data_IF_889326061795
#
_entry.id   IF_889326061795
#
_cell.length_a   1.000
_cell.length_b   1.000
_cell.length_c   1.000
_cell.angle_alpha   90.00
_cell.angle_beta   90.00
_cell.angle_gamma   90.00
#
_symmetry.space_group_name_H-M   'P 1'
#
loop_
_entity.id
_entity.type
_entity.pdbx_description
1 polymer ?
#
# COMPACT_ATOMS: atom_id res chain seq x y z
N UNK A 1 -21.23 16.58 -19.22
CA UNK A 1 -20.68 17.79 -18.45
C UNK A 1 -19.76 18.52 -19.48
N UNK A 2 -19.95 20.35 -19.33
CA UNK A 2 -19.21 21.44 -20.59
C UNK A 2 -18.06 21.90 -19.54
N UNK A 3 -17.12 21.50 -20.43
CA UNK A 3 -15.84 21.82 -19.96
C UNK A 3 -15.80 23.01 -19.23
N UNK A 4 -16.08 24.29 -19.96
CA UNK A 4 -16.36 26.08 -19.42
C UNK A 4 -17.22 25.93 -17.93
N UNK A 5 -18.16 24.83 -17.89
CA UNK A 5 -19.03 24.83 -16.69
C UNK A 5 -18.21 23.77 -15.60
N UNK A 6 -17.38 23.08 -15.76
CA UNK A 6 -16.35 22.78 -15.48
C UNK A 6 -15.38 23.56 -14.62
N UNK A 7 -15.12 24.32 -15.74
CA UNK A 7 -13.53 25.25 -14.86
C UNK A 7 -14.58 26.23 -14.14
N UNK A 8 -15.78 27.00 -14.29
CA UNK A 8 -16.32 27.78 -14.24
C UNK A 8 -16.71 27.55 -12.40
N UNK A 9 -16.83 25.95 -12.16
CA UNK A 9 -16.88 25.57 -10.50
C UNK A 9 -15.77 25.73 -10.07
N UNK A 10 -14.30 24.62 -10.88
CA UNK A 10 -13.10 24.94 -9.81
C UNK A 10 -12.39 26.24 -9.84
N UNK A 11 -12.66 27.22 -10.17
CA UNK A 11 -12.25 28.73 -10.18
C UNK A 11 -12.74 29.32 -9.02
N UNK A 12 -13.92 28.65 -8.28
CA UNK A 12 -14.69 28.88 -6.83
C UNK A 12 -14.05 27.86 -5.65
N UNK A 13 -12.83 27.03 -6.49
CA UNK A 13 -12.13 26.13 -5.25
C UNK A 13 -10.73 26.70 -4.37
N UNK A 14 -11.13 27.48 -3.52
CA UNK A 14 -10.22 28.39 -3.49
C UNK A 14 -8.93 27.82 -2.18
N UNK A 15 -9.41 26.26 -2.42
CA UNK A 15 -8.34 25.74 -1.19
C UNK A 15 -7.35 24.58 -1.67
N UNK A 16 -7.38 25.23 -2.94
CA UNK A 16 -5.72 24.76 -3.67
C UNK A 16 -4.57 25.28 -2.84
N UNK A 17 -3.76 24.55 -2.42
CA UNK A 17 -2.52 25.23 -2.04
C UNK A 17 -1.48 24.51 -2.43
N UNK A 18 -0.56 24.73 -2.95
CA UNK A 18 1.19 23.90 -3.20
C UNK A 18 1.76 24.02 -2.16
N UNK A 19 2.75 22.96 -1.90
CA UNK A 19 4.23 22.64 -0.69
C UNK A 19 5.02 21.78 -1.10
N UNK A 20 6.06 22.09 -0.81
CA UNK A 20 7.18 21.03 -1.08
C UNK A 20 7.90 20.77 0.61
N UNK A 21 7.81 19.46 0.24
CA UNK A 21 8.72 18.22 1.53
C UNK A 21 7.56 17.84 2.14
N UNK A 22 7.21 17.08 2.44
CA UNK A 22 7.25 16.06 3.61
C UNK A 22 6.77 14.50 3.58
N UNK A 23 7.94 13.22 3.77
CA UNK A 23 8.16 12.25 3.73
C UNK A 23 7.98 11.04 5.15
N UNK A 24 7.63 10.05 5.33
CA UNK A 24 7.05 9.51 6.58
C UNK A 24 6.78 7.92 6.10
N UNK A 25 7.09 6.54 7.30
CA UNK A 25 6.61 5.07 6.96
C UNK A 25 5.04 5.00 7.54
N UNK A 26 4.56 3.89 7.57
CA UNK A 26 3.06 3.09 7.51
C UNK A 26 3.16 3.20 9.02
N UNK A 27 1.99 3.50 9.97
CA UNK A 27 1.64 3.03 11.18
C UNK A 27 1.94 1.68 11.67
N UNK A 28 1.10 1.03 10.70
CA UNK A 28 1.05 -1.22 10.45
C UNK A 28 2.34 -1.22 10.98
N UNK A 29 3.24 -0.79 10.29
CA UNK A 29 4.83 -1.28 10.37
C UNK A 29 4.89 -1.27 11.69
N UNK A 30 4.96 -0.58 12.47
CA UNK A 30 4.85 0.23 13.80
C UNK A 30 4.35 -0.42 14.41
N UNK A 31 2.91 -0.35 14.59
CA UNK A 31 2.17 -0.86 15.56
C UNK A 31 1.57 -2.24 15.66
N UNK A 32 1.79 -2.64 14.42
CA UNK A 32 1.41 -4.41 14.69
C UNK A 32 2.54 -4.68 14.30
N UNK A 33 3.84 -4.51 13.26
CA UNK A 33 4.91 -5.13 13.12
C UNK A 33 5.42 -5.24 14.62
N UNK A 34 5.72 -3.77 15.43
CA UNK A 34 6.90 -3.81 16.14
C UNK A 34 6.53 -4.27 17.53
N UNK A 35 5.12 -3.70 18.01
CA UNK A 35 4.75 -3.79 19.40
C UNK A 35 4.35 -5.63 19.44
N UNK A 36 3.75 -6.22 18.41
CA UNK A 36 3.30 -7.18 18.95
C UNK A 36 4.19 -8.17 19.47
N UNK A 37 5.38 -8.17 18.69
CA UNK A 37 6.89 -8.93 19.13
C UNK A 37 7.13 -8.50 20.26
N UNK A 38 6.79 -7.28 20.65
CA UNK A 38 7.40 -6.84 22.15
C UNK A 38 6.75 -7.61 23.22
N UNK A 39 5.03 -7.52 22.67
CA UNK A 39 4.33 -8.12 23.09
C UNK A 39 4.12 -9.57 23.60
N UNK A 40 4.69 -10.22 22.70
CA UNK A 40 5.19 -11.73 22.76
C UNK A 40 6.08 -11.89 23.79
N UNK A 41 7.46 -11.27 23.99
CA UNK A 41 8.56 -11.23 24.19
C UNK A 41 8.29 -11.11 25.64
N UNK A 42 7.23 -10.11 26.27
CA UNK A 42 6.87 -10.45 27.52
C UNK A 42 6.04 -11.15 28.09
N UNK A 43 5.05 -11.72 27.07
CA UNK A 43 4.31 -12.69 27.85
C UNK A 43 5.43 -13.75 27.65
N UNK A 44 6.03 -14.60 27.12
CA UNK A 44 7.03 -15.25 27.09
C UNK A 44 8.21 -14.89 28.76
N UNK A 45 8.35 -14.01 29.00
CA UNK A 45 8.82 -13.76 30.21
C UNK A 45 8.16 -14.11 31.28
N UNK A 46 6.95 -13.57 31.28
CA UNK A 46 5.76 -13.82 32.02
C UNK A 46 5.54 -15.26 32.82
N UNK A 47 5.29 -16.34 31.65
CA UNK A 47 5.33 -17.79 31.22
C UNK A 47 6.09 -18.68 31.72
N UNK A 48 7.62 -18.39 31.15
CA UNK A 48 8.56 -19.49 30.92
C UNK A 48 9.58 -18.61 32.45
N UNK A 49 9.33 -19.59 33.12
CA UNK A 49 10.70 -19.31 34.59
C UNK A 49 11.91 -20.25 34.09
N UNK A 50 11.92 -21.35 33.60
CA UNK A 50 12.59 -21.87 33.38
C UNK A 50 13.81 -21.34 32.32
N UNK A 51 15.53 -20.72 32.21
CA UNK A 51 15.91 -20.56 31.41
C UNK A 51 16.03 -20.95 30.22
N UNK A 52 16.31 -22.63 30.05
CA UNK A 52 16.50 -23.04 28.44
C UNK A 52 15.43 -23.03 27.97
N UNK A 53 13.98 -23.50 28.48
CA UNK A 53 12.99 -23.06 28.20
C UNK A 53 12.34 -21.73 28.06
N UNK A 54 12.71 -20.90 28.05
CA UNK A 54 12.22 -18.85 27.86
C UNK A 54 13.47 -19.00 26.65
N UNK A 55 14.49 -19.50 26.83
CA UNK A 55 15.61 -19.08 25.45
C UNK A 55 14.94 -20.20 24.28
N UNK A 56 14.76 -20.97 24.58
CA UNK A 56 14.16 -21.65 23.31
C UNK A 56 12.52 -20.89 22.56
N UNK A 57 12.07 -20.26 23.61
CA UNK A 57 10.71 -19.31 23.17
C UNK A 57 11.56 -18.48 22.65
N UNK A 58 12.45 -17.55 23.32
CA UNK A 58 13.03 -16.56 22.60
C UNK A 58 13.51 -16.82 21.19
N UNK A 59 14.23 -17.62 20.81
CA UNK A 59 14.48 -17.81 19.87
C UNK A 59 13.89 -18.91 18.69
N UNK A 60 12.36 -18.94 19.26
CA UNK A 60 11.11 -19.53 18.04
C UNK A 60 10.57 -17.68 17.82
N UNK A 61 10.59 -17.08 18.77
CA UNK A 61 10.08 -15.39 18.82
C UNK A 61 10.98 -15.35 17.08
N UNK A 62 12.27 -14.90 17.47
CA UNK A 62 13.05 -14.50 16.75
C UNK A 62 13.53 -14.99 15.03
N UNK A 63 13.25 -16.22 14.96
CA UNK A 63 13.17 -16.87 14.13
C UNK A 63 11.37 -16.96 13.19
N UNK A 64 10.51 -16.71 13.76
CA UNK A 64 9.15 -16.03 13.14
C UNK A 64 9.38 -14.36 12.76
N UNK A 65 10.16 -13.78 13.52
CA UNK A 65 10.36 -12.10 13.19
C UNK A 65 10.88 -11.89 11.90
N UNK A 66 12.38 -13.32 11.86
CA UNK A 66 13.05 -12.80 10.88
C UNK A 66 12.51 -12.85 9.24
N UNK A 67 11.25 -14.30 9.59
CA UNK A 67 10.65 -14.78 8.71
C UNK A 67 9.88 -13.91 8.14
N UNK A 68 8.76 -13.78 8.82
CA UNK A 68 8.11 -12.29 8.75
C UNK A 68 7.96 -11.15 8.06
N UNK A 69 9.49 -10.08 8.75
CA UNK A 69 9.95 -9.37 8.09
C UNK A 69 10.75 -9.56 6.71
N UNK A 70 11.13 -10.29 6.28
CA UNK A 70 12.89 -10.19 5.70
C UNK A 70 12.15 -11.23 4.30
N UNK A 71 12.02 -12.46 5.20
CA UNK A 71 11.93 -13.37 4.10
C UNK A 71 10.17 -13.56 3.39
N UNK A 72 9.45 -13.64 3.94
CA UNK A 72 8.10 -13.77 3.63
C UNK A 72 7.83 -12.80 2.28
N UNK A 73 8.01 -11.57 2.04
CA UNK A 73 8.07 -11.02 0.80
C UNK A 73 8.70 -11.28 -0.44
N UNK A 74 9.73 -12.32 -0.18
CA UNK A 74 10.92 -13.22 -1.38
C UNK A 74 10.13 -14.43 -1.28
N UNK A 75 9.46 -15.01 -0.71
CA UNK A 75 8.96 -16.27 -1.20
C UNK A 75 6.72 -16.35 -2.04
N UNK A 76 6.91 -14.63 -1.85
CA UNK A 76 5.68 -14.31 -2.86
C UNK A 76 6.16 -14.42 -4.17
N UNK A 77 5.33 -14.85 -5.47
CA UNK A 77 5.94 -14.69 -6.85
C UNK A 77 5.46 -14.09 -7.39
N UNK A 78 5.74 -12.96 -8.19
CA UNK A 78 5.21 -12.11 -9.74
C UNK A 78 5.61 -12.17 -10.36
N UNK A 79 5.31 -12.02 -11.66
CA UNK A 79 5.74 -12.18 -12.90
C UNK A 79 6.50 -10.84 -13.15
N UNK A 80 7.01 -10.37 -14.00
CA UNK A 80 8.13 -8.97 -14.62
C UNK A 80 7.04 -8.04 -14.98
N UNK A 81 5.84 -9.22 -15.95
CA UNK A 81 4.36 -7.91 -16.74
C UNK A 81 3.74 -7.98 -15.23
N UNK A 82 4.28 -8.13 -14.00
CA UNK A 82 2.84 -8.05 -13.11
C UNK A 82 1.73 -9.13 -12.96
N UNK A 83 1.67 -10.29 -14.05
CA UNK A 83 0.77 -11.12 -13.54
C UNK A 83 1.07 -12.15 -12.62
N UNK A 84 0.21 -12.59 -11.74
CA UNK A 84 0.00 -13.44 -10.97
C UNK A 84 -0.43 -14.96 -11.33
N UNK A 85 0.22 -16.11 -11.00
CA UNK A 85 -0.01 -17.36 -11.28
C UNK A 85 -0.41 -18.49 -9.45
N UNK A 86 -0.60 -19.47 -10.25
CA UNK A 86 -1.12 -20.38 -9.19
C UNK A 86 0.13 -21.02 -8.42
N UNK A 87 0.25 -20.93 -6.98
CA UNK A 87 1.20 -21.66 -6.34
C UNK A 87 0.94 -22.82 -6.15
N UNK A 88 1.43 -24.11 -6.27
CA UNK A 88 1.00 -25.23 -5.21
C UNK A 88 0.78 -25.13 -3.69
N UNK A 89 1.42 -23.91 -3.20
CA UNK A 89 1.67 -23.64 -1.98
C UNK A 89 0.88 -22.71 -1.47
N UNK A 90 -0.07 -23.15 -0.49
CA UNK A 90 -1.89 -22.11 -0.29
C UNK A 90 -1.20 -21.04 0.32
N UNK A 91 0.56 -20.98 1.18
CA UNK A 91 0.62 -19.88 1.85
C UNK A 91 1.14 -18.81 0.76
N UNK A 92 1.62 -19.34 -0.16
CA UNK A 92 2.39 -18.29 -1.55
C UNK A 92 1.37 -18.07 -2.66
N UNK A 93 0.35 -18.67 -2.72
CA UNK A 93 -0.16 -18.53 -3.52
C UNK A 93 -1.26 -17.56 -3.51
N UNK A 94 -0.83 -15.89 -4.48
CA UNK A 94 -1.44 -14.84 -4.60
C UNK A 94 -2.90 -14.70 -5.06
N UNK A 95 -3.41 -15.29 -6.10
CA UNK A 95 -4.34 -15.79 -6.81
C UNK A 95 -5.08 -16.27 -5.82
N UNK A 96 -4.91 -17.15 -4.40
CA UNK A 96 -5.63 -17.70 -3.26
C UNK A 96 -5.99 -16.66 -2.91
N UNK A 97 -5.00 -15.69 -2.21
CA UNK A 97 -4.85 -14.77 -0.97
C UNK A 97 -6.04 -13.59 -1.86
N UNK A 98 -6.14 -13.29 -3.00
CA UNK A 98 -7.22 -12.24 -3.45
C UNK A 98 -8.14 -12.85 -4.18
N UNK A 99 -8.62 -14.44 -3.41
CA UNK A 99 -10.05 -15.04 -4.27
C UNK A 99 -9.92 -15.31 -5.43
N UNK A 100 -9.36 -15.02 -5.87
CA UNK A 100 -9.01 -15.64 -7.66
C UNK A 100 -8.41 -16.75 -7.92
N UNK A 101 -8.20 -17.90 -7.07
CA UNK A 101 -7.32 -19.36 -7.15
C UNK A 101 -8.63 -20.33 -6.97
N UNK A 102 -9.47 -21.06 -7.81
CA UNK A 102 -9.57 -22.78 -7.21
C UNK A 102 -9.19 -23.50 -7.86
N UNK A 103 -7.75 -23.71 -7.79
CA UNK A 103 -6.76 -24.93 -7.76
C UNK A 103 -6.65 -25.56 -6.62
N UNK A 104 -6.65 -26.90 -6.79
CA UNK A 104 -6.06 -27.18 -5.37
C UNK A 104 -4.37 -26.93 -5.07
N UNK A 105 -3.99 -26.58 -3.62
CA UNK A 105 -3.14 -26.62 -3.34
C UNK A 105 -2.46 -27.73 -2.06
N UNK A 106 -1.37 -28.29 -2.88
CA UNK A 106 -0.87 -29.59 -2.50
C UNK A 106 0.63 -29.44 -1.53
N UNK A 107 0.82 -28.33 -1.72
CA UNK A 107 2.69 -28.22 -0.91
C UNK A 107 2.16 -27.37 0.53
N UNK A 108 3.07 -27.02 1.68
CA UNK A 108 2.76 -26.60 2.72
C UNK A 108 4.30 -25.94 2.90
N UNK A 109 4.11 -24.39 3.06
CA UNK A 109 5.72 -23.95 3.53
C UNK A 109 5.94 -24.04 5.27
N UNK A 110 6.74 -24.95 5.18
CA UNK A 110 6.98 -25.03 6.76
C UNK A 110 7.94 -24.05 7.19
N UNK A 111 8.13 -22.77 6.97
CA UNK A 111 8.29 -21.03 7.47
C UNK A 111 7.05 -20.84 7.94
N UNK A 112 6.05 -20.55 7.05
CA UNK A 112 5.03 -20.11 7.28
C UNK A 112 4.19 -20.89 8.14
N UNK A 113 4.21 -22.02 8.72
CA UNK A 113 3.75 -23.19 9.43
C UNK A 113 3.97 -22.89 10.46
N UNK A 114 5.66 -22.35 10.57
CA UNK A 114 5.86 -21.91 12.50
C UNK A 114 5.21 -20.97 13.16
N UNK A 115 4.37 -19.92 12.23
CA UNK A 115 3.37 -19.07 12.85
C UNK A 115 2.08 -19.94 13.58
N UNK A 116 1.67 -20.92 12.97
CA UNK A 116 0.76 -21.88 13.92
C UNK A 116 1.15 -22.36 14.14
N UNK A 117 2.24 -22.97 14.58
CA UNK A 117 2.88 -24.26 15.50
C UNK A 117 3.45 -23.30 17.13
N UNK A 118 3.88 -22.09 16.37
CA UNK A 118 4.31 -21.21 17.74
C UNK A 118 2.87 -20.65 18.58
N UNK A 119 1.87 -20.62 18.03
CA UNK A 119 0.73 -19.53 18.77
C UNK A 119 -0.08 -20.69 19.39
N UNK A 120 -0.17 -22.02 18.47
CA UNK A 120 -0.97 -23.48 18.80
C UNK A 120 0.29 -23.60 20.36
N UNK A 121 1.68 -23.80 20.39
CA UNK A 121 2.01 -24.13 21.17
C UNK A 121 2.34 -23.09 22.31
N UNK A 122 1.92 -21.65 22.28
CA UNK A 122 1.93 -21.21 23.14
C UNK A 122 0.66 -20.74 24.10
N UNK A 123 -0.35 -20.93 23.30
CA UNK A 123 -2.06 -21.36 23.96
C UNK A 123 -1.76 -22.43 25.09
N UNK A 124 -0.88 -23.57 24.70
CA UNK A 124 -1.01 -24.77 25.15
C UNK A 124 -0.49 -24.17 26.81
N UNK A 125 0.33 -23.48 26.52
CA UNK A 125 1.79 -23.41 27.95
C UNK A 125 1.05 -21.49 28.46
N UNK A 126 0.76 -20.55 28.26
CA UNK A 126 -0.37 -19.63 28.82
C UNK A 126 -1.28 -19.32 29.80
N UNK A 127 -1.32 -18.55 30.56
CA UNK A 127 -2.37 -18.43 31.50
C UNK A 127 -3.42 -17.46 31.20
N UNK A 128 -4.34 -18.32 31.56
CA UNK A 128 -5.83 -17.53 31.13
C UNK A 128 -5.88 -15.71 30.63
N UNK A 129 -5.07 -15.34 31.33
CA UNK A 129 -5.12 -14.02 32.31
C UNK A 129 -4.18 -13.15 31.43
N UNK A 130 -3.33 -13.96 30.22
CA UNK A 130 -2.45 -13.52 29.27
C UNK A 130 -3.02 -14.02 27.90
N UNK A 131 -4.46 -14.66 27.69
CA UNK A 131 -4.82 -15.26 26.54
C UNK A 131 -5.09 -13.95 25.14
N UNK A 132 -5.81 -13.38 26.11
CA UNK A 132 -6.33 -12.28 24.95
C UNK A 132 -5.05 -11.19 24.39
N UNK A 133 -4.08 -11.30 25.30
CA UNK A 133 -2.82 -10.06 24.80
C UNK A 133 -2.43 -11.11 23.80
N UNK A 134 -1.61 -12.42 23.97
CA UNK A 134 -1.91 -13.24 23.07
C UNK A 134 -2.58 -13.32 21.75
N UNK A 135 -3.75 -13.84 21.46
CA UNK A 135 -4.70 -13.29 20.42
C UNK A 135 -4.76 -12.19 19.37
N UNK A 136 -4.72 -10.86 20.30
CA UNK A 136 -4.23 -9.56 20.04
C UNK A 136 -3.15 -9.58 19.32
N UNK A 137 -1.90 -10.23 19.98
CA UNK A 137 -0.75 -9.93 19.10
C UNK A 137 -0.86 -10.94 17.87
N UNK A 138 -0.79 -12.05 17.90
CA UNK A 138 -1.74 -13.09 16.76
C UNK A 138 -2.43 -12.63 15.86
N UNK A 139 -3.45 -11.76 16.06
CA UNK A 139 -4.11 -11.04 15.33
C UNK A 139 -3.31 -10.00 14.01
N UNK A 140 -2.77 -9.01 15.33
CA UNK A 140 -1.99 -7.91 14.73
C UNK A 140 -0.68 -8.90 13.43
N UNK A 141 -0.14 -9.56 14.09
CA UNK A 141 0.87 -10.12 12.72
C UNK A 141 -0.18 -11.11 11.86
N UNK A 142 -0.97 -11.66 11.90
CA UNK A 142 -1.89 -11.89 10.52
C UNK A 142 -2.40 -10.59 9.81
N UNK A 143 -2.69 -9.74 10.61
CA UNK A 143 -2.83 -8.42 9.36
C UNK A 143 -1.57 -8.09 8.71
N UNK A 144 -0.40 -8.10 9.45
CA UNK A 144 1.28 -7.29 9.30
C UNK A 144 1.08 -8.39 7.85
N UNK A 145 0.89 -10.19 8.10
CA UNK A 145 0.89 -10.84 6.85
C UNK A 145 0.46 -10.14 5.44
N UNK A 146 -1.07 -10.00 5.80
CA UNK A 146 -1.54 -9.59 4.90
C UNK A 146 -1.62 -8.62 3.98
N UNK A 147 -0.98 -7.53 4.98
CA UNK A 147 -0.47 -6.23 4.66
C UNK A 147 0.99 -6.71 3.50
N UNK A 148 1.75 -7.48 4.48
CA UNK A 148 2.92 -7.78 3.34
C UNK A 148 2.55 -8.28 1.94
N UNK A 149 1.69 -9.06 1.96
CA UNK A 149 1.20 -9.71 0.44
C UNK A 149 0.79 -9.03 -0.29
N UNK A 150 0.12 -7.77 -0.13
CA UNK A 150 -0.51 -6.54 -0.48
C UNK A 150 0.49 -5.96 -1.44
N UNK A 151 1.39 -5.35 0.00
CA UNK A 151 2.58 -4.73 -0.43
C UNK A 151 3.25 -5.34 -1.47
N UNK A 152 3.52 -6.34 -1.63
CA UNK A 152 4.39 -7.10 -2.70
C UNK A 152 3.50 -7.03 -3.84
N UNK A 153 2.67 -7.48 -4.39
CA UNK A 153 2.08 -7.84 -5.13
C UNK A 153 1.85 -6.36 -5.35
N UNK A 154 1.23 -5.02 -5.11
CA UNK A 154 1.02 -3.73 -5.42
C UNK A 154 2.60 -2.92 -5.88
N UNK A 155 3.58 -3.50 -5.41
CA UNK A 155 4.83 -3.00 -5.71
C UNK A 155 5.29 -3.83 -7.00
N UNK A 156 5.06 -5.09 -7.57
CA UNK A 156 4.79 -5.44 -8.75
C UNK A 156 4.34 -5.28 -9.97
N UNK A 157 2.65 -4.53 -9.29
CA UNK A 157 1.98 -4.40 -10.59
C UNK A 157 3.07 -2.44 -11.10
N UNK A 158 3.22 -1.99 -9.88
CA UNK A 158 3.70 -0.52 -10.03
C UNK A 158 4.98 -0.23 -11.21
N UNK A 159 5.63 -1.88 -11.04
CA UNK A 159 7.01 -1.80 -11.71
C UNK A 159 6.54 -2.16 -13.34
N UNK A 160 5.47 -3.17 -13.29
CA UNK A 160 5.19 -3.39 -14.30
C UNK A 160 4.59 -2.17 -15.42
N UNK A 161 3.68 -1.65 -14.44
CA UNK A 161 2.70 -0.63 -14.91
C UNK A 161 4.10 0.35 -15.79
N UNK A 162 5.06 0.93 -15.02
CA UNK A 162 6.53 1.57 -15.32
C UNK A 162 6.99 1.14 -16.75
N UNK A 163 7.10 -0.33 -16.40
CA UNK A 163 7.82 -1.11 -17.93
C UNK A 163 6.74 -0.89 -19.29
N UNK A 164 5.94 -0.12 -19.33
CA UNK A 164 4.80 -0.37 -20.66
C UNK A 164 5.02 1.36 -20.80
N UNK A 165 5.74 2.22 -20.05
CA UNK A 165 5.61 4.20 -20.38
C UNK A 165 6.22 3.88 -21.56
N UNK A 166 5.98 4.62 -22.50
CA UNK A 166 6.68 5.47 -23.51
C UNK A 166 6.54 6.85 -23.32
N UNK A 167 7.34 7.29 -24.94
CA UNK A 167 7.50 8.88 -24.54
C UNK A 167 6.10 9.92 -24.58
N UNK A 168 5.09 9.12 -24.96
CA UNK A 168 3.63 9.58 -25.00
C UNK A 168 2.29 9.14 -24.63
N UNK A 169 3.41 8.47 -23.11
CA UNK A 169 2.07 8.11 -21.97
C UNK A 169 3.11 8.41 -20.48
N UNK A 170 1.94 8.83 -19.64
CA UNK A 170 2.50 8.94 -18.15
C UNK A 170 1.85 8.31 -17.18
N UNK A 171 2.42 8.07 -15.94
CA UNK A 171 1.50 7.34 -14.42
C UNK A 171 1.38 8.31 -13.70
N UNK A 172 0.12 8.60 -12.88
CA UNK A 172 -0.24 9.11 -12.15
C UNK A 172 -0.65 8.39 -11.08
N UNK A 173 -0.06 8.71 -9.82
CA UNK A 173 -0.17 8.22 -8.84
C UNK A 173 -1.13 9.23 -7.91
N UNK A 174 -2.03 8.91 -6.79
CA UNK A 174 -2.90 9.84 -6.58
C UNK A 174 -2.71 9.23 -4.68
N UNK A 175 -1.96 9.56 -4.10
CA UNK A 175 -1.80 8.76 -2.64
C UNK A 175 -2.82 9.71 -1.96
N UNK A 176 -3.85 9.27 -1.38
CA UNK A 176 -5.00 9.95 -0.28
C UNK A 176 -4.28 9.87 1.19
N UNK A 177 -3.90 11.24 1.77
CA UNK A 177 -3.42 11.06 3.00
C UNK A 177 -4.86 11.72 4.22
N UNK A 178 -5.40 10.65 4.74
CA UNK A 178 -6.51 10.60 5.60
C UNK A 178 -5.96 11.93 6.85
N UNK A 179 -4.51 12.07 7.34
CA UNK A 179 -3.93 12.47 8.45
C UNK A 179 -3.01 13.01 8.42
N UNK A 180 -3.10 14.33 8.55
CA UNK A 180 -1.66 15.03 9.20
C UNK A 180 -1.14 14.62 10.43
N UNK A 181 0.24 14.15 9.60
CA UNK A 181 1.40 13.94 10.74
C UNK A 181 2.62 14.85 10.79
N UNK A 182 3.05 14.41 12.53
CA UNK A 182 3.69 15.41 12.68
C UNK A 182 5.55 15.14 11.93
N UNK A 183 5.95 16.07 11.06
CA UNK A 183 7.74 16.45 11.42
C UNK A 183 8.44 15.65 11.78
N UNK A 184 8.50 14.31 11.85
CA UNK A 184 9.88 13.33 11.79
C UNK A 184 9.69 11.80 11.59
N UNK A 185 10.25 11.63 10.54
CA UNK A 185 10.62 10.50 9.67
C UNK A 185 11.66 10.50 8.62
N UNK A 186 12.64 10.16 8.03
CA UNK A 186 13.09 10.35 6.74
C UNK A 186 13.21 8.77 6.14
N UNK A 187 12.72 8.42 5.01
CA UNK A 187 13.59 6.93 4.33
C UNK A 187 13.94 7.81 2.71
N UNK A 188 14.77 8.04 2.30
CA UNK A 188 15.63 8.17 0.57
C UNK A 188 15.85 6.54 0.64
N UNK A 189 15.22 6.58 -0.60
CA UNK A 189 15.45 5.42 -1.90
C UNK A 189 15.66 6.07 -3.24
N UNK A 190 16.78 5.99 -3.39
CA UNK A 190 16.97 6.71 -5.06
C UNK A 190 16.74 4.99 -5.60
N UNK A 191 15.50 5.28 -6.78
CA UNK A 191 15.84 4.56 -7.54
C UNK A 191 15.70 5.81 -8.79
N UNK A 192 15.79 5.30 -10.17
CA UNK A 192 16.51 5.67 -11.70
C UNK A 192 15.57 6.42 -12.24
N UNK A 193 14.30 7.50 -12.26
CA UNK A 193 13.56 8.23 -12.54
C UNK A 193 13.61 9.34 -12.51
N UNK A 194 13.24 10.29 -13.84
CA UNK A 194 12.94 11.62 -13.61
C UNK A 194 11.49 11.72 -13.09
N UNK A 195 11.47 11.67 -11.79
CA UNK A 195 10.03 11.69 -11.63
C UNK A 195 9.68 12.88 -11.10
N UNK A 196 8.65 13.70 -11.45
CA UNK A 196 8.22 15.05 -11.03
C UNK A 196 6.93 14.66 -10.16
N UNK A 197 7.16 15.05 -9.00
CA UNK A 197 6.06 15.25 -7.84
C UNK A 197 5.07 16.43 -7.85
N UNK A 198 3.93 16.45 -7.97
CA UNK A 198 3.07 17.39 -7.77
C UNK A 198 2.24 17.61 -6.34
N UNK A 199 2.62 17.84 -5.61
CA UNK A 199 1.51 17.93 -4.15
C UNK A 199 0.60 19.10 -4.25
N UNK A 200 -0.57 18.49 -4.29
CA UNK A 200 -1.69 19.28 -3.87
C UNK A 200 -2.64 18.88 -2.61
N UNK A 201 -2.98 19.86 -1.77
CA UNK A 201 -3.82 19.58 -0.36
C UNK A 201 -5.21 20.71 -0.07
N UNK A 202 -6.02 20.00 0.42
CA UNK A 202 -7.45 20.00 0.76
C UNK A 202 -7.31 20.35 2.16
N UNK A 203 -7.82 21.26 3.00
CA UNK A 203 -8.13 21.68 4.23
C UNK A 203 -9.32 20.74 4.71
N UNK A 204 -10.26 19.83 3.57
CA UNK A 204 -11.63 18.91 3.32
C UNK A 204 -10.68 17.91 3.44
N UNK A 205 -11.36 17.04 5.37
CA UNK A 205 -10.98 15.74 5.49
C UNK A 205 -11.87 14.69 4.61
N UNK A 206 -12.61 15.27 3.55
CA UNK A 206 -13.42 14.01 3.07
C UNK A 206 -12.47 14.50 1.73
N UNK A 207 -12.58 12.95 0.74
CA UNK A 207 -12.76 12.18 -0.05
C UNK A 207 -13.31 13.10 -1.27
N UNK A 208 -13.10 14.01 -2.00
CA UNK A 208 -13.49 14.69 -2.93
C UNK A 208 -13.21 14.51 -4.28
N UNK A 209 -14.28 13.47 -5.20
CA UNK A 209 -13.77 13.57 -6.78
C UNK A 209 -13.49 15.13 -7.14
N UNK A 210 -14.39 16.62 -6.69
CA UNK A 210 -13.91 17.83 -7.88
C UNK A 210 -12.38 17.85 -7.64
N UNK A 211 -11.91 18.37 -6.31
CA UNK A 211 -10.72 18.62 -5.83
C UNK A 211 -9.73 17.60 -6.63
N UNK A 212 -9.88 15.81 -6.34
CA UNK A 212 -8.99 14.98 -6.95
C UNK A 212 -8.67 15.41 -8.90
N UNK A 213 -9.95 15.78 -9.46
CA UNK A 213 -10.21 16.21 -10.74
C UNK A 213 -9.32 17.36 -11.12
N UNK A 214 -9.73 18.42 -10.13
CA UNK A 214 -8.68 19.93 -10.17
C UNK A 214 -7.03 19.24 -10.04
N UNK A 215 -6.71 18.72 -9.24
CA UNK A 215 -5.50 18.44 -8.87
C UNK A 215 -4.68 18.00 -10.06
N UNK A 216 -5.31 17.08 -11.06
CA UNK A 216 -4.73 16.55 -12.09
C UNK A 216 -4.78 17.23 -13.22
N UNK A 217 -6.06 18.51 -13.29
CA UNK A 217 -5.96 19.34 -14.48
C UNK A 217 -4.66 20.29 -13.74
N UNK A 218 -4.73 20.88 -12.60
CA UNK A 218 -3.66 21.71 -12.19
C UNK A 218 -2.39 21.26 -12.97
N UNK A 219 -1.85 19.70 -12.56
CA UNK A 219 -0.89 18.99 -13.68
C UNK A 219 -1.04 19.38 -15.07
N UNK A 220 -2.17 19.26 -15.14
CA UNK A 220 -1.76 19.00 -17.32
C UNK A 220 -1.62 20.49 -17.35
N UNK A 221 -1.91 21.99 -16.94
CA UNK A 221 -1.36 23.08 -17.20
C UNK A 221 -0.17 23.24 -17.31
N UNK A 222 0.63 22.79 -16.34
CA UNK A 222 2.11 22.73 -16.04
C UNK A 222 3.20 21.83 -16.44
N UNK A 223 2.69 21.22 -16.73
CA UNK A 223 3.68 19.99 -18.19
C UNK A 223 4.08 20.47 -18.99
N UNK A 224 5.00 20.89 -19.61
CA UNK A 224 5.82 21.43 -20.47
C UNK A 224 5.12 19.91 -22.01
N UNK A 225 5.17 19.09 -22.02
CA UNK A 225 4.63 18.05 -23.27
C UNK A 225 3.67 17.17 -22.36
N UNK A 226 2.28 17.35 -22.80
CA UNK A 226 1.12 16.58 -22.14
C UNK A 226 1.31 15.56 -23.00
N UNK A 227 1.01 14.19 -22.05
CA UNK A 227 0.81 12.99 -22.55
C UNK A 227 -0.24 12.85 -23.37
N UNK A 228 -0.31 11.45 -24.19
CA UNK A 228 -1.65 11.54 -25.22
C UNK A 228 -2.17 10.71 -24.31
N UNK A 229 -2.03 9.61 -23.43
CA UNK A 229 -2.50 8.78 -22.33
C UNK A 229 -2.05 8.64 -20.83
N UNK A 230 -2.62 8.66 -20.30
CA UNK A 230 -2.41 8.13 -19.01
C UNK A 230 -2.69 6.91 -18.07
N UNK A 231 -2.13 6.64 -16.97
CA UNK A 231 -2.49 5.77 -15.97
C UNK A 231 -2.62 6.18 -14.70
N UNK A 232 -3.77 5.63 -14.32
CA UNK A 232 -4.00 6.07 -13.02
C UNK A 232 -3.75 5.12 -11.66
N UNK A 233 -2.88 5.31 -10.39
CA UNK A 233 -2.89 4.57 -9.33
C UNK A 233 -3.24 5.43 -8.14
N UNK A 234 -4.55 4.58 -7.60
CA UNK A 234 -4.69 5.86 -6.67
C UNK A 234 -4.79 4.98 -5.14
N UNK A 235 -4.09 5.44 -3.97
CA UNK A 235 -4.56 4.66 -2.63
C UNK A 235 -5.70 5.17 -1.84
N UNK A 236 -6.47 4.33 -2.46
CA UNK A 236 -7.90 4.47 -1.78
C UNK A 236 -8.53 3.45 -1.38
N UNK A 237 -9.23 2.94 -0.44
CA UNK A 237 -10.44 1.61 -0.85
C UNK A 237 -11.36 2.37 -1.64
N UNK A 238 -12.68 0.93 -1.14
CA UNK A 238 -13.73 0.72 -1.84
C UNK A 238 -14.31 1.96 -1.85
N UNK A 239 -13.91 3.06 -0.56
CA UNK A 239 -15.16 4.10 -1.07
C UNK A 239 -14.93 5.18 -2.17
N UNK A 240 -13.55 4.94 -3.46
CA UNK A 240 -13.26 5.26 -4.08
C UNK A 240 -13.95 4.88 -5.60
N UNK A 241 -14.52 3.68 -5.30
CA UNK A 241 -15.68 3.75 -6.87
C UNK A 241 -16.81 4.49 -7.04
N UNK A 242 -15.96 6.51 -7.09
CA UNK A 242 -17.06 7.03 -6.98
C UNK A 242 -17.30 7.35 -8.30
N UNK A 243 -18.23 6.99 -8.75
CA UNK A 243 -18.88 7.29 -9.76
C UNK A 243 -18.96 8.28 -10.54
N UNK A 244 -18.63 9.37 -9.80
CA UNK A 244 -18.86 11.01 -9.93
C UNK A 244 -17.36 11.57 -10.38
N UNK A 245 -16.12 11.11 -10.07
CA UNK A 245 -14.77 11.02 -10.52
C UNK A 245 -14.96 10.15 -12.00
N UNK A 246 -15.25 8.85 -11.92
CA UNK A 246 -14.88 8.22 -12.73
C UNK A 246 -16.24 9.16 -14.38
N UNK A 247 -17.18 9.93 -14.03
CA UNK A 247 -17.76 10.56 -14.67
C UNK A 247 -16.95 11.90 -15.48
N UNK A 248 -16.73 12.62 -14.14
CA UNK A 248 -15.65 13.16 -14.84
C UNK A 248 -14.40 13.58 -15.50
N UNK A 249 -13.67 11.95 -15.47
CA UNK A 249 -12.38 11.64 -15.89
C UNK A 249 -13.05 10.86 -17.58
N UNK A 250 -14.23 10.74 -17.38
CA UNK A 250 -14.57 10.05 -18.61
C UNK A 250 -14.37 10.92 -19.92
N UNK A 251 -14.49 12.54 -19.05
CA UNK A 251 -14.63 13.46 -20.67
C UNK A 251 -13.33 14.10 -21.12
N UNK A 252 -12.04 13.50 -19.86
CA UNK A 252 -10.54 13.79 -20.41
C UNK A 252 -9.89 13.96 -21.77
N UNK A 253 -10.47 12.84 -22.27
CA UNK A 253 -10.20 12.73 -23.75
C UNK A 253 -10.80 13.79 -24.89
N UNK A 254 -11.85 14.17 -24.82
CA UNK A 254 -12.56 15.63 -25.33
C UNK A 254 -11.60 16.49 -24.46
N UNK A 255 -11.50 16.80 -23.39
CA UNK A 255 -11.19 18.04 -22.73
C UNK A 255 -9.37 18.53 -22.74
N UNK A 256 -8.88 17.30 -23.15
CA UNK A 256 -7.46 17.53 -22.79
C UNK A 256 -7.19 16.58 -24.41
N UNK A 257 -7.40 16.34 -25.13
CA UNK A 257 -7.07 14.97 -25.95
C UNK A 257 -5.94 14.10 -25.28
N UNK A 258 -5.58 13.70 -23.70
CA UNK A 258 -5.80 12.26 -23.26
C UNK A 258 -6.63 11.34 -23.04
N UNK A 259 -6.03 10.23 -23.41
CA UNK A 259 -6.48 9.56 -23.15
C UNK A 259 -6.18 8.38 -21.77
N UNK A 260 -7.09 7.65 -21.10
CA UNK A 260 -7.31 7.31 -19.97
C UNK A 260 -6.95 5.63 -20.19
N UNK A 261 -6.28 5.19 -20.39
CA UNK A 261 -6.15 3.39 -20.17
C UNK A 261 -6.22 2.80 -19.40
N UNK A 262 -5.49 3.05 -18.35
CA UNK A 262 -5.61 2.23 -17.02
C UNK A 262 -6.23 2.50 -15.73
N UNK A 263 -6.67 2.14 -14.70
CA UNK A 263 -6.64 2.61 -13.50
C UNK A 263 -7.08 1.78 -12.35
N UNK A 264 -5.19 1.67 -11.10
CA UNK A 264 -5.67 0.84 -10.37
C UNK A 264 -6.28 1.42 -9.32
N UNK A 265 -7.05 0.34 -8.30
CA UNK A 265 -7.23 1.09 -6.73
C UNK A 265 -6.54 0.48 -6.05
N UNK A 266 -5.34 0.71 -4.97
CA UNK A 266 -5.05 0.08 -4.09
C UNK A 266 -5.63 0.54 -2.84
N UNK A 267 -6.07 -0.30 -1.78
CA UNK A 267 -6.88 -0.62 -0.74
C UNK A 267 -6.76 0.82 0.66
N UNK A 268 -7.23 1.39 0.96
CA UNK A 268 -6.84 2.56 1.65
C UNK A 268 -5.91 2.02 3.25
N UNK A 269 -4.68 2.44 3.15
CA UNK A 269 -3.75 2.03 4.19
C UNK A 269 -3.75 0.22 4.79
N UNK A 270 -3.67 -0.14 3.77
CA UNK A 270 -3.45 -1.90 3.89
C UNK A 270 -2.44 -2.28 2.53
N UNK A 271 -1.55 -0.95 1.97
CA UNK A 271 -0.17 -1.76 1.87
C UNK A 271 0.83 -0.60 1.40
N UNK A 272 1.68 -0.33 1.72
CA UNK A 272 2.56 0.74 1.24
C UNK A 272 3.52 0.43 0.26
N UNK A 273 3.11 1.16 -1.11
CA UNK A 273 4.27 1.26 -2.34
C UNK A 273 5.37 1.99 -2.09
N UNK A 274 6.14 1.85 -2.98
CA UNK A 274 7.59 2.18 -3.58
C UNK A 274 7.32 3.85 -3.29
N UNK A 275 6.36 4.35 -3.52
CA UNK A 275 5.71 6.13 -3.73
C UNK A 275 5.39 6.83 -2.37
N UNK A 276 5.08 5.68 -1.57
CA UNK A 276 4.71 6.66 -0.50
C UNK A 276 5.54 7.34 0.61
N UNK A 277 6.29 7.88 -0.21
CA UNK A 277 7.22 9.25 0.40
C UNK A 277 6.25 10.03 0.44
N UNK A 278 5.32 10.53 -0.30
CA UNK A 278 4.51 11.98 -0.22
C UNK A 278 3.79 12.19 0.76
N UNK A 279 3.20 13.52 1.15
CA UNK A 279 2.50 13.53 2.23
C UNK A 279 1.65 14.62 2.10
N UNK A 280 0.72 14.79 0.99
CA UNK A 280 -0.27 15.78 0.84
C UNK A 280 -1.93 14.86 1.30
N UNK A 281 -3.24 15.49 1.17
CA UNK A 281 -4.16 15.00 1.00
C UNK A 281 -4.20 14.43 -0.48
N UNK A 282 -3.98 14.61 -1.29
CA UNK A 282 -3.91 14.53 -2.30
C UNK A 282 -1.98 14.80 -3.31
N UNK A 283 -1.33 13.60 -2.77
CA UNK A 283 -0.47 13.90 -3.45
C UNK A 283 -0.60 13.27 -5.12
N UNK A 284 -0.18 13.90 -6.10
CA UNK A 284 -0.08 13.14 -7.41
C UNK A 284 1.23 13.76 -8.31
N UNK A 285 1.57 11.99 -7.65
CA UNK A 285 3.05 11.72 -8.27
C UNK A 285 2.73 11.39 -9.92
N UNK A 286 3.67 12.20 -10.85
CA UNK A 286 3.43 12.34 -12.42
C UNK A 286 5.02 11.41 -12.69
N UNK A 287 4.68 10.00 -13.22
CA UNK A 287 5.97 9.86 -13.52
C UNK A 287 5.72 9.60 -15.03
N UNK A 288 6.82 10.60 -15.81
CA UNK A 288 7.64 10.87 -16.85
C UNK A 288 8.96 10.54 -17.54
N UNK A 289 8.62 9.44 -18.15
CA UNK A 289 9.85 8.75 -18.65
C UNK A 289 10.04 9.28 -20.16
N UNK A 290 11.55 10.07 -19.83
CA UNK A 290 11.69 10.71 -21.05
C UNK A 290 12.87 9.84 -22.11
#
# INVERSE_FOLDING_TARGET
MKKTSFMGRLANCSNIKYWDDMDGLCLTYNDYGYTSFESLIAIAHNTFWQKDQLNNVLQKIDALKHHLRRNYERELMVNADGTIEHDSCISHCLPYAFGDCYKIHNSRCSKCDQFFEFFGFMHSHIKEDQMTALEEAKEHLQYFLAHSTQKVYLNAQFKATLTTLDDDGALLVANYKMRILPKSARETKAEFFEIKTYDHWSSDTKQDAWFTASAFEAVFEVIKHKPKWIRIISDNGSHYHSSELMAIVAHWNEWYQIEVRDWLFLEPGEAKITIDSHHAAVSVLYLLLF
#
